data_IF_520373174933
#
_entry.id   IF_520373174933
#
_cell.length_a   1.000
_cell.length_b   1.000
_cell.length_c   1.000
_cell.angle_alpha   90.00
_cell.angle_beta   90.00
_cell.angle_gamma   90.00
#
_symmetry.space_group_name_H-M   'P 1'
#
loop_
_entity.id
_entity.type
_entity.pdbx_description
1 polymer ?
#
# COMPACT_ATOMS: atom_id res chain seq x y z
N UNK A 1 11.59 21.47 -3.45
CA UNK A 1 10.06 21.08 -4.22
C UNK A 1 10.89 20.55 -5.17
N UNK A 2 11.00 19.54 -5.06
CA UNK A 2 11.67 18.73 -6.39
C UNK A 2 10.92 17.93 -6.92
N UNK A 3 10.54 17.15 -8.20
CA UNK A 3 9.69 16.35 -8.63
C UNK A 3 8.60 16.36 -8.57
N UNK A 4 7.70 16.69 -7.85
CA UNK A 4 6.15 16.06 -7.56
C UNK A 4 4.82 17.24 -7.99
N UNK A 5 4.23 16.44 -8.47
CA UNK A 5 3.06 17.26 -9.05
C UNK A 5 1.71 17.01 -8.51
N UNK A 6 0.99 17.80 -7.94
CA UNK A 6 -0.52 18.27 -7.11
C UNK A 6 -1.52 17.97 -8.27
N UNK A 7 -2.41 17.27 -7.64
CA UNK A 7 -3.71 17.82 -8.30
C UNK A 7 -4.62 17.96 -7.31
N UNK A 8 -5.44 18.31 -6.91
CA UNK A 8 -6.69 18.43 -6.01
C UNK A 8 -7.89 18.54 -6.92
N UNK A 9 -8.59 17.22 -6.24
CA UNK A 9 -9.82 16.55 -6.84
C UNK A 9 -10.83 16.54 -5.69
N UNK A 10 -12.41 16.37 -6.14
CA UNK A 10 -13.59 16.29 -5.05
C UNK A 10 -13.13 15.06 -4.37
N UNK A 11 -12.46 14.27 -4.30
CA UNK A 11 -12.15 12.94 -3.68
C UNK A 11 -10.86 13.19 -2.63
N UNK A 12 -10.18 14.34 -2.75
CA UNK A 12 -8.65 14.04 -2.26
C UNK A 12 -7.60 14.64 -3.55
N UNK A 13 -6.68 14.80 -2.61
CA UNK A 13 -5.23 15.59 -3.00
C UNK A 13 -4.66 14.25 -3.68
N UNK A 14 -4.05 14.41 -4.76
CA UNK A 14 -2.77 13.35 -5.50
C UNK A 14 -1.94 14.09 -6.17
N UNK A 15 -0.92 13.12 -6.06
CA UNK A 15 0.16 13.75 -6.38
C UNK A 15 1.03 12.74 -7.23
N UNK A 16 1.65 13.41 -8.19
CA UNK A 16 2.65 12.65 -9.34
C UNK A 16 4.33 12.91 -8.80
N UNK A 17 5.00 11.45 -8.17
CA UNK A 17 6.00 11.96 -8.27
C UNK A 17 7.36 11.84 -9.63
N UNK A 18 7.11 12.64 -10.06
CA UNK A 18 8.28 12.45 -11.48
C UNK A 18 9.36 11.50 -11.45
N UNK A 19 10.15 11.75 -10.23
CA UNK A 19 11.46 11.02 -10.03
C UNK A 19 11.02 9.33 -10.20
N UNK A 20 9.68 8.89 -9.56
CA UNK A 20 9.62 7.42 -9.34
C UNK A 20 8.33 7.11 -10.40
N UNK A 21 7.76 8.27 -11.42
CA UNK A 21 7.03 7.78 -12.07
C UNK A 21 5.40 7.26 -11.50
N UNK A 22 5.05 7.83 -10.68
CA UNK A 22 3.82 6.95 -9.87
C UNK A 22 2.86 8.15 -9.25
N UNK A 23 1.77 7.95 -9.81
CA UNK A 23 0.89 8.50 -8.97
C UNK A 23 0.63 7.87 -7.45
N UNK A 24 0.53 8.74 -6.64
CA UNK A 24 -0.57 8.35 -5.50
C UNK A 24 -1.42 9.29 -4.69
N UNK A 25 -2.26 9.03 -3.94
CA UNK A 25 -3.33 9.50 -3.15
C UNK A 25 -2.58 10.27 -1.82
N UNK A 26 -2.71 11.43 -1.84
CA UNK A 26 -1.86 11.76 -0.39
C UNK A 26 -2.98 11.76 0.74
N UNK A 27 -4.23 12.65 1.00
CA UNK A 27 -4.93 12.51 1.65
C UNK A 27 -6.10 13.28 1.34
N UNK A 28 -7.56 13.37 2.08
CA UNK A 28 -9.01 13.83 1.47
C UNK A 28 -8.86 15.65 1.43
N UNK A 29 -7.64 16.39 1.56
CA UNK A 29 -7.24 17.64 1.28
C UNK A 29 -7.61 18.22 -0.10
N UNK A 30 -8.69 19.49 0.47
CA UNK A 30 -9.36 19.76 -0.76
C UNK A 30 -9.10 21.38 -1.57
N UNK A 31 -7.77 21.12 -1.35
CA UNK A 31 -7.14 22.57 -1.91
C UNK A 31 -7.22 23.32 -2.70
N UNK A 32 -7.83 24.55 -2.35
CA UNK A 32 -7.54 26.01 -3.66
C UNK A 32 -6.63 26.56 -3.73
N UNK A 33 -6.14 27.55 -4.65
CA UNK A 33 -5.54 28.46 -5.39
C UNK A 33 -4.13 28.48 -4.27
N UNK A 34 -3.73 27.21 -5.26
CA UNK A 34 -2.44 26.89 -5.19
C UNK A 34 -1.23 27.72 -5.22
N UNK A 35 -0.32 28.01 -5.05
CA UNK A 35 0.42 29.79 -5.08
C UNK A 35 2.42 29.14 -3.98
N UNK A 36 3.26 29.58 -4.28
CA UNK A 36 4.66 29.02 -3.80
C UNK A 36 5.03 30.42 -3.24
N UNK A 37 5.62 30.39 -2.27
CA UNK A 37 6.87 31.41 -1.97
C UNK A 37 8.07 30.76 -1.42
N UNK A 38 8.95 31.46 -1.75
CA UNK A 38 10.15 30.64 -1.79
C UNK A 38 10.27 29.26 -2.03
N UNK A 39 10.28 28.43 -1.31
CA UNK A 39 10.02 26.51 -1.37
C UNK A 39 8.89 25.89 -0.69
N UNK A 40 8.12 26.66 -0.66
CA UNK A 40 7.31 26.44 0.07
C UNK A 40 6.02 26.59 -0.40
N UNK A 41 5.18 25.67 -0.75
CA UNK A 41 3.50 25.38 -1.68
C UNK A 41 2.69 25.91 -0.50
N UNK A 42 1.87 26.56 -0.58
CA UNK A 42 0.64 26.89 -0.05
C UNK A 42 -0.54 26.78 -0.95
N UNK A 43 -1.62 26.66 -0.08
CA UNK A 43 -3.22 26.31 -0.85
C UNK A 43 -4.29 27.06 0.19
N UNK A 44 -5.25 27.01 0.05
CA UNK A 44 -6.39 27.23 0.82
C UNK A 44 -7.13 26.02 0.68
N UNK A 45 -7.46 26.26 2.06
CA UNK A 45 -8.24 24.97 2.75
C UNK A 45 -9.67 25.68 3.06
N UNK A 46 -10.76 25.89 2.57
CA UNK A 46 -11.72 26.23 2.50
C UNK A 46 -11.24 27.85 3.02
N UNK A 47 -11.30 28.63 4.61
CA UNK A 47 -10.74 30.05 4.25
C UNK A 47 -9.22 30.16 4.77
N UNK A 48 -9.02 28.50 4.97
CA UNK A 48 -7.53 29.33 5.86
C UNK A 48 -6.49 28.62 4.65
N UNK A 49 -5.77 29.34 4.86
CA UNK A 49 -3.97 29.15 4.30
C UNK A 49 -3.12 28.04 4.78
N UNK A 50 -3.02 26.94 4.14
CA UNK A 50 -2.37 25.88 4.67
C UNK A 50 -1.10 25.81 3.96
N UNK A 51 -0.24 25.46 4.35
CA UNK A 51 0.80 24.86 3.61
C UNK A 51 1.00 22.87 3.53
N UNK A 52 1.73 22.46 2.05
CA UNK A 52 2.10 21.36 2.12
C UNK A 52 3.09 20.68 2.28
N UNK A 53 3.67 21.70 4.11
CA UNK A 53 5.00 21.02 4.26
C UNK A 53 4.68 21.73 6.09
N UNK A 54 4.48 20.98 6.79
CA UNK A 54 3.96 20.76 8.01
C UNK A 54 4.89 20.17 9.16
N UNK A 55 5.17 20.64 10.45
CA UNK A 55 5.46 19.66 11.33
C UNK A 55 4.85 18.93 12.17
N UNK A 56 3.40 19.54 12.14
CA UNK A 56 2.39 19.27 13.23
C UNK A 56 1.70 17.91 11.89
N UNK A 57 1.81 16.59 11.40
CA UNK A 57 1.68 15.79 10.57
C UNK A 57 0.61 15.10 11.72
N UNK A 58 -0.87 14.95 11.08
CA UNK A 58 -1.77 13.78 11.54
C UNK A 58 -1.12 12.19 11.10
N UNK A 59 -1.35 11.68 11.95
CA UNK A 59 -0.89 10.05 11.53
C UNK A 59 -1.86 9.47 10.37
N UNK A 60 -1.54 9.62 8.74
CA UNK A 60 -2.11 9.22 7.88
C UNK A 60 -2.05 7.47 7.72
N UNK A 61 -3.43 7.27 7.68
CA UNK A 61 -3.88 5.48 7.58
C UNK A 61 -4.00 5.80 5.62
N UNK A 62 -3.04 4.54 5.29
CA UNK A 62 -2.52 4.20 3.81
C UNK A 62 -2.68 2.88 3.52
N UNK A 63 -2.59 2.50 2.49
CA UNK A 63 -3.19 1.34 1.87
C UNK A 63 -2.49 1.40 0.38
N UNK A 64 -2.21 0.04 0.18
CA UNK A 64 -1.42 -0.63 -1.00
C UNK A 64 -1.60 -1.54 -1.67
N UNK A 65 -2.75 -2.04 -2.87
CA UNK A 65 -2.95 -3.48 -3.04
C UNK A 65 -1.48 -3.72 -4.72
N UNK A 66 -1.50 -4.94 -4.58
CA UNK A 66 -0.96 -5.73 -5.46
C UNK A 66 -1.97 -5.88 -6.75
N UNK A 67 -1.48 -5.94 -7.89
CA UNK A 67 -2.34 -6.43 -8.91
C UNK A 67 -2.93 -8.00 -9.06
N UNK A 68 -3.66 -8.81 -9.76
CA UNK A 68 -3.59 -10.25 -9.59
C UNK A 68 -2.25 -10.88 -9.55
N UNK A 69 -1.78 -12.13 -9.11
CA UNK A 69 -1.10 -12.99 -9.03
C UNK A 69 -1.77 -14.34 -9.97
N UNK A 70 -1.46 -14.53 -10.83
CA UNK A 70 -2.32 -15.83 -11.73
C UNK A 70 -0.95 -16.86 -12.05
N UNK A 71 0.27 -16.57 -12.16
CA UNK A 71 1.51 -17.46 -12.50
C UNK A 71 0.85 -18.28 -13.58
N UNK A 72 0.23 -18.16 -14.60
CA UNK A 72 -0.50 -18.98 -15.62
C UNK A 72 -1.22 -20.42 -15.41
N UNK A 73 -1.32 -20.33 -13.90
CA UNK A 73 -2.01 -21.94 -13.06
C UNK A 73 -3.46 -20.96 -12.64
N UNK A 74 -4.47 -21.76 -13.53
CA UNK A 74 -5.58 -21.62 -13.23
C UNK A 74 -6.23 -22.70 -12.30
N UNK A 75 -6.86 -22.35 -11.36
CA UNK A 75 -7.64 -23.15 -10.35
C UNK A 75 -6.49 -24.53 -9.42
N UNK A 76 -5.34 -24.23 -9.89
CA UNK A 76 -4.39 -25.49 -9.32
C UNK A 76 -3.22 -25.10 -8.67
N UNK A 77 -3.20 -23.60 -8.08
CA UNK A 77 -2.07 -23.45 -6.97
C UNK A 77 -2.92 -23.12 -5.84
N UNK A 78 -2.19 -23.13 -4.75
CA UNK A 78 -1.98 -22.92 -3.30
C UNK A 78 -0.75 -21.96 -2.80
N UNK A 79 -1.36 -20.89 -2.23
CA UNK A 79 -0.59 -20.12 -1.30
C UNK A 79 -0.30 -20.79 -0.36
N UNK A 80 0.70 -20.87 0.48
CA UNK A 80 1.38 -21.55 1.42
C UNK A 80 1.79 -20.65 2.50
N UNK A 81 3.03 -19.57 1.71
CA UNK A 81 3.37 -18.88 3.14
C UNK A 81 4.17 -17.56 1.60
N UNK A 82 3.88 -16.13 2.46
CA UNK A 82 4.92 -14.91 1.64
C UNK A 82 6.27 -14.91 2.95
N UNK A 83 7.23 -14.75 2.38
CA UNK A 83 8.69 -14.13 3.14
C UNK A 83 8.76 -12.57 2.37
N UNK A 84 8.22 -11.73 3.42
CA UNK A 84 7.91 -9.88 3.49
C UNK A 84 9.53 -9.26 4.01
N UNK A 85 10.58 -9.21 3.00
CA UNK A 85 11.43 -8.00 3.54
C UNK A 85 11.04 -7.04 4.03
N UNK A 86 10.84 -5.79 5.03
CA UNK A 86 10.37 -5.01 5.16
C UNK A 86 10.89 -4.01 6.71
N UNK A 87 10.49 -3.26 6.81
CA UNK A 87 11.31 -2.40 7.71
C UNK A 87 10.17 -1.44 7.77
N UNK A 88 9.23 -1.57 9.34
CA UNK A 88 8.16 -0.87 9.87
C UNK A 88 8.78 -0.14 11.26
N UNK A 89 9.27 1.00 11.04
CA UNK A 89 9.62 1.84 12.38
C UNK A 89 8.67 2.10 13.81
N UNK A 90 9.10 2.23 14.78
CA UNK A 90 8.34 2.59 16.36
C UNK A 90 7.43 3.56 15.64
N UNK A 91 6.35 3.36 16.38
CA UNK A 91 4.77 4.09 16.08
C UNK A 91 4.06 4.02 14.51
N UNK A 92 4.96 3.26 13.58
CA UNK A 92 4.09 2.51 12.50
C UNK A 92 3.72 1.13 12.62
N UNK A 93 2.63 0.59 11.98
CA UNK A 93 1.92 -0.52 12.30
C UNK A 93 1.40 -1.01 10.19
N UNK A 94 1.87 -2.07 10.11
CA UNK A 94 1.02 -2.56 8.70
C UNK A 94 0.49 -3.84 8.59
N UNK A 95 -0.89 -3.92 8.35
CA UNK A 95 -1.71 -5.13 8.24
C UNK A 95 -1.52 -5.35 6.84
N UNK A 96 -0.95 -6.99 7.25
CA UNK A 96 -1.38 -7.48 5.31
C UNK A 96 -2.86 -8.36 5.14
N UNK A 97 -2.92 -8.14 3.75
CA UNK A 97 -4.31 -9.36 3.75
C UNK A 97 -4.00 -9.80 2.64
N UNK A 98 -5.25 -11.00 2.08
CA UNK A 98 -4.85 -11.44 0.59
C UNK A 98 -6.21 -11.56 0.54
N UNK A 99 -6.86 -11.79 -0.98
CA UNK A 99 -7.84 -11.81 -1.42
C UNK A 99 -7.68 -13.16 -2.36
N UNK A 100 -8.70 -13.72 -2.21
CA UNK A 100 -8.83 -14.77 -3.40
C UNK A 100 -10.09 -14.61 -3.88
N UNK A 101 -9.74 -14.94 -5.70
CA UNK A 101 -10.89 -15.56 -6.55
C UNK A 101 -11.74 -13.96 -6.94
N UNK A 102 -11.20 -12.75 -6.73
CA UNK A 102 -11.92 -11.63 -6.85
C UNK A 102 -12.90 -11.46 -5.96
N UNK A 103 -13.19 -12.53 -5.11
CA UNK A 103 -14.32 -12.23 -3.71
C UNK A 103 -14.54 -10.66 -3.13
N UNK A 104 -14.00 -10.32 -3.44
CA UNK A 104 -14.14 -8.44 -2.75
C UNK A 104 -14.15 -9.27 -0.92
N UNK A 105 -13.69 -10.09 -0.75
CA UNK A 105 -13.41 -10.13 0.83
C UNK A 105 -11.83 -10.30 1.13
N UNK A 106 -11.65 -9.56 1.74
CA UNK A 106 -9.87 -9.20 2.81
C UNK A 106 -9.84 -10.33 3.79
N UNK A 107 -9.38 -11.07 3.89
CA UNK A 107 -8.67 -12.29 4.93
C UNK A 107 -7.24 -11.18 5.70
N UNK A 108 -7.26 -11.01 6.61
CA UNK A 108 -6.05 -10.69 7.37
C UNK A 108 -5.37 -11.51 7.79
N UNK A 109 -3.94 -11.32 7.41
CA UNK A 109 -2.90 -12.37 7.99
C UNK A 109 -1.77 -12.57 9.00
N UNK A 110 -1.60 -10.91 9.00
CA UNK A 110 -0.60 -10.07 10.10
C UNK A 110 -0.80 -9.33 10.10
N UNK A 111 -0.46 -8.67 11.88
CA UNK A 111 -0.26 -7.34 11.70
C UNK A 111 1.31 -7.48 11.96
N UNK A 112 2.42 -6.29 11.75
CA UNK A 112 3.55 -5.79 11.80
C UNK A 112 3.93 -4.66 12.46
N UNK A 113 4.70 -4.26 13.26
CA UNK A 113 5.02 -3.05 13.96
C UNK A 113 6.12 -2.86 14.44
N UNK A 114 6.66 -1.22 14.87
CA UNK A 114 8.05 -1.38 15.61
C UNK A 114 9.33 -2.18 15.39
N UNK A 115 9.15 -2.37 13.67
CA UNK A 115 10.36 -3.04 14.02
C UNK A 115 11.54 -2.37 12.67
N UNK A 116 12.80 -2.58 13.14
CA UNK A 116 13.99 -2.37 12.27
C UNK A 116 13.61 -3.48 10.98
N UNK A 117 14.29 -3.56 9.65
CA UNK A 117 14.81 -3.76 8.48
C UNK A 117 14.51 -5.54 8.79
N UNK A 118 13.94 -6.49 8.98
CA UNK A 118 13.78 -8.05 8.87
C UNK A 118 12.46 -8.50 7.76
N UNK A 119 13.14 -9.82 7.52
CA UNK A 119 12.35 -10.54 7.29
C UNK A 119 11.10 -11.40 8.05
N UNK A 120 10.16 -11.30 7.43
CA UNK A 120 8.67 -11.78 8.28
C UNK A 120 7.97 -12.90 7.59
N UNK A 121 8.18 -14.13 8.09
CA UNK A 121 7.15 -14.71 7.23
C UNK A 121 5.76 -14.45 8.07
N UNK A 122 4.76 -15.09 6.59
CA UNK A 122 3.30 -14.99 6.84
C UNK A 122 2.69 -15.87 6.47
N UNK A 123 2.17 -16.70 7.57
CA UNK A 123 1.78 -17.88 7.21
C UNK A 123 0.55 -17.54 6.55
N UNK A 124 0.04 -18.45 5.89
CA UNK A 124 -1.24 -18.48 4.96
C UNK A 124 -1.80 -20.07 4.72
N UNK A 125 -3.56 -19.98 5.46
CA UNK A 125 -4.11 -21.13 5.32
C UNK A 125 -4.04 -21.58 3.64
N UNK A 126 -3.51 -22.55 3.19
CA UNK A 126 -3.32 -23.02 1.46
C UNK A 126 -4.90 -23.16 1.77
N UNK A 127 -5.63 -22.36 0.66
CA UNK A 127 -6.99 -22.50 -0.05
C UNK A 127 -6.23 -22.52 -1.86
N UNK A 128 -6.76 -23.84 -2.78
CA UNK A 128 -6.85 -23.58 -3.96
C UNK A 128 -7.29 -22.54 -4.56
N UNK A 129 -6.91 -21.84 -5.66
CA UNK A 129 -7.39 -20.20 -6.07
C UNK A 129 -7.04 -20.37 -7.53
N UNK A 130 -7.82 -19.31 -8.19
CA UNK A 130 -7.33 -19.18 -9.82
C UNK A 130 -6.54 -18.40 -9.65
N UNK A 131 -6.67 -16.90 -8.64
CA UNK A 131 -5.63 -16.05 -8.76
C UNK A 131 -5.77 -15.16 -7.46
N UNK A 132 -5.33 -14.64 -6.67
CA UNK A 132 -4.72 -13.50 -5.40
C UNK A 132 -4.69 -12.38 -5.61
N UNK A 133 -4.67 -11.82 -4.49
CA UNK A 133 -4.09 -10.66 -4.49
C UNK A 133 -3.28 -9.71 -2.64
N UNK A 134 -2.81 -9.27 -2.42
CA UNK A 134 -2.71 -8.52 -1.38
C UNK A 134 -2.64 -7.12 -1.23
N UNK A 135 -3.40 -6.82 0.05
CA UNK A 135 -3.04 -5.58 0.62
C UNK A 135 -2.36 -5.70 1.41
N UNK A 136 -1.52 -4.19 1.73
CA UNK A 136 -0.86 -3.54 2.80
C UNK A 136 -1.66 -2.43 3.36
N UNK A 137 -1.99 -2.25 4.44
CA UNK A 137 -2.54 -1.38 4.81
C UNK A 137 -1.79 -0.74 6.38
N UNK A 138 -1.77 0.04 7.05
CA UNK A 138 -1.36 0.92 7.81
C UNK A 138 -0.89 2.19 7.88
N UNK A 139 -0.37 2.42 9.04
CA UNK A 139 -0.31 3.91 9.48
C UNK A 139 1.05 3.75 9.81
N UNK A 140 1.59 5.37 9.38
CA UNK A 140 3.28 5.96 9.92
C UNK A 140 3.55 5.16 8.64
N UNK A 141 5.32 5.23 8.59
CA UNK A 141 5.97 4.86 7.35
C UNK A 141 6.25 3.77 7.52
N UNK A 142 6.39 3.17 6.28
CA UNK A 142 6.92 1.86 5.68
C UNK A 142 7.40 1.41 4.88
N UNK A 143 8.75 0.55 4.63
CA UNK A 143 9.28 0.04 3.06
C UNK A 143 9.33 -1.16 3.26
N UNK A 144 8.57 -1.70 2.31
CA UNK A 144 8.46 -3.39 1.60
C UNK A 144 9.97 -3.45 0.26
N UNK A 145 10.73 -3.92 0.87
CA UNK A 145 11.86 -4.19 0.39
C UNK A 145 12.06 -5.45 -0.78
N UNK A 146 10.99 -6.92 -0.31
CA UNK A 146 11.32 -7.94 -1.03
C UNK A 146 10.19 -8.32 -0.56
N UNK A 147 9.54 -9.47 -1.56
CA UNK A 147 8.72 -10.51 -1.18
C UNK A 147 8.42 -11.76 -2.00
N UNK A 148 8.48 -12.78 -0.95
CA UNK A 148 8.64 -13.77 -1.83
C UNK A 148 8.36 -14.43 -1.36
N UNK A 149 6.93 -15.05 -2.62
CA UNK A 149 6.01 -16.07 -2.76
C UNK A 149 5.90 -17.67 -2.94
N UNK A 150 5.59 -18.22 -2.10
CA UNK A 150 5.88 -19.85 -2.25
C UNK A 150 3.90 -20.29 -2.35
N UNK A 151 4.32 -21.27 -3.49
CA UNK A 151 3.43 -21.24 -4.08
C UNK A 151 3.95 -23.13 -4.27
N UNK A 152 2.28 -24.04 -3.85
CA UNK A 152 2.65 -25.42 -4.08
C UNK A 152 1.45 -25.65 -5.28
N UNK A 153 1.74 -26.46 -6.42
CA UNK A 153 1.34 -26.84 -7.31
C UNK A 153 -0.14 -27.87 -6.80
N UNK A 154 -1.45 -27.92 -7.32
CA UNK A 154 -1.93 -28.86 -6.63
C UNK A 154 -2.18 -29.77 -8.23
N UNK A 155 -2.18 -31.63 -7.81
CA UNK A 155 -2.68 -32.27 -9.01
C UNK A 155 -3.77 -32.16 -9.65
N UNK A 156 -4.14 -31.97 -10.88
CA UNK A 156 -5.23 -31.81 -11.25
C UNK A 156 -5.99 -33.20 -11.73
N UNK A 157 -5.62 -34.00 -10.78
CA UNK A 157 -6.40 -35.76 -10.36
C UNK A 157 -7.74 -35.33 -10.15
N UNK A 158 -9.04 -35.62 -10.87
CA UNK A 158 -10.30 -35.48 -10.16
C UNK A 158 -9.99 -37.02 -10.54
N UNK A 159 -10.22 -37.48 -8.76
CA UNK A 159 -10.83 -39.04 -8.15
C UNK A 159 -12.28 -38.40 -8.99
#
# INVERSE_FOLDING_TARGET
MGNKYYISMENGLFVYDTAKGLWHREDDTKGRYFSTYGSVLYYLDGNTIKTMEGTDEEVIEWYGETNDFTYNMPDSKFVSRFSIRMMVPAGAAVEIYIQYDSTEVWQRLKQIGGMRTNIVNVPVIPRRCDHFRLRFAGYGPAILQDMTIYLTSGSNERR
#
